data_IF_373358175472
#
_entry.id   IF_373358175472
#
_cell.length_a   1.000
_cell.length_b   1.000
_cell.length_c   1.000
_cell.angle_alpha   90.00
_cell.angle_beta   90.00
_cell.angle_gamma   90.00
#
_symmetry.space_group_name_H-M   'P 1'
#
loop_
_entity.id
_entity.type
_entity.pdbx_description
1 polymer ?
#
# COMPACT_ATOMS: atom_id res chain seq x y z
N UNK A 1 13.84 7.99 -15.77
CA UNK A 1 14.06 7.67 -14.62
C UNK A 1 12.31 7.37 -14.48
N UNK A 2 12.03 6.35 -13.45
CA UNK A 2 10.38 5.95 -13.41
C UNK A 2 10.01 6.42 -11.87
N UNK A 3 9.30 6.85 -11.19
CA UNK A 3 9.20 7.45 -9.82
C UNK A 3 8.24 6.94 -9.43
N UNK A 4 8.10 5.74 -8.54
CA UNK A 4 7.24 5.07 -8.10
C UNK A 4 6.98 5.08 -6.53
N UNK A 5 6.04 5.23 -6.38
CA UNK A 5 5.56 5.87 -4.90
C UNK A 5 5.34 4.62 -3.91
N UNK A 6 5.38 4.15 -2.77
CA UNK A 6 5.22 3.16 -2.05
C UNK A 6 4.26 3.65 -0.98
N UNK A 7 2.71 3.51 -0.50
CA UNK A 7 1.92 4.31 0.41
C UNK A 7 0.86 3.30 0.88
N UNK A 8 1.09 2.95 1.90
CA UNK A 8 1.96 2.53 2.83
C UNK A 8 3.17 1.86 2.33
N UNK A 9 4.23 2.12 3.23
CA UNK A 9 5.66 1.46 2.85
C UNK A 9 6.04 0.52 4.39
N UNK A 10 4.99 1.00 5.25
CA UNK A 10 5.29 -0.09 6.78
C UNK A 10 4.97 -1.66 6.47
N UNK A 11 4.23 -1.87 5.56
CA UNK A 11 3.72 -3.66 5.80
C UNK A 11 4.86 -4.45 5.04
N UNK A 12 4.70 -5.85 5.60
CA UNK A 12 5.73 -6.51 5.01
C UNK A 12 6.15 -6.64 3.81
N UNK A 13 4.75 -7.05 3.00
CA UNK A 13 4.33 -6.70 1.11
C UNK A 13 5.21 -5.87 0.64
N UNK A 14 4.84 -4.25 1.55
CA UNK A 14 5.46 -3.38 0.99
C UNK A 14 7.18 -3.00 0.70
N UNK A 15 7.52 -3.82 1.97
CA UNK A 15 8.83 -3.89 1.97
C UNK A 15 9.47 -5.09 0.32
N UNK A 16 9.16 -6.03 0.45
CA UNK A 16 8.90 -7.30 -0.40
C UNK A 16 9.17 -6.70 -2.16
N UNK A 17 7.83 -5.93 -1.97
CA UNK A 17 7.50 -5.30 -3.43
C UNK A 17 8.70 -4.28 -3.61
N UNK A 18 9.21 -3.40 -2.87
CA UNK A 18 10.27 -2.61 -2.87
C UNK A 18 11.98 -3.57 -3.33
N UNK A 19 11.54 -4.12 -2.64
CA UNK A 19 13.35 -5.91 -2.94
C UNK A 19 12.24 -6.22 -4.19
N UNK A 20 11.84 -6.69 -5.19
CA UNK A 20 11.61 -7.30 -5.94
C UNK A 20 11.33 -6.00 -7.37
N UNK A 21 11.65 -4.47 -6.88
CA UNK A 21 11.27 -3.50 -8.11
C UNK A 21 12.63 -3.05 -8.55
N UNK A 22 13.66 -2.78 -6.82
CA UNK A 22 15.27 -2.89 -7.26
C UNK A 22 15.70 -4.02 -8.15
N UNK A 23 15.63 -5.16 -7.58
CA UNK A 23 15.84 -6.54 -8.39
C UNK A 23 15.22 -6.40 -10.10
N UNK A 24 14.08 -5.91 -10.37
CA UNK A 24 13.80 -5.99 -11.25
C UNK A 24 14.49 -5.16 -11.97
N UNK A 25 14.78 -4.01 -11.61
CA UNK A 25 15.02 -2.78 -12.25
C UNK A 25 16.50 -2.79 -12.57
N UNK A 26 17.49 -3.80 -11.90
CA UNK A 26 19.25 -3.88 -11.87
C UNK A 26 18.99 -4.85 -12.89
N UNK A 27 18.03 -6.20 -13.28
CA UNK A 27 18.15 -7.16 -14.47
C UNK A 27 17.68 -6.26 -15.53
N UNK A 28 16.77 -5.34 -15.61
CA UNK A 28 16.41 -5.02 -16.58
C UNK A 28 17.15 -3.39 -17.33
N UNK A 29 18.28 -3.58 -16.44
CA UNK A 29 18.71 -1.84 -16.26
C UNK A 29 17.64 -0.73 -16.70
N UNK A 30 16.76 -0.74 -16.23
CA UNK A 30 15.94 0.27 -15.76
C UNK A 30 15.69 1.11 -14.93
N UNK A 31 16.11 2.43 -14.95
CA UNK A 31 16.47 3.70 -13.78
C UNK A 31 15.18 3.75 -13.27
N UNK A 32 14.96 3.45 -11.78
CA UNK A 32 13.81 3.93 -11.00
C UNK A 32 14.39 4.52 -9.51
N UNK A 33 13.35 5.31 -9.31
CA UNK A 33 13.35 6.46 -7.92
C UNK A 33 12.21 5.88 -7.31
N UNK A 34 12.28 5.10 -5.39
CA UNK A 34 11.72 4.65 -5.14
C UNK A 34 10.89 5.84 -3.71
N UNK A 35 9.74 6.24 -3.65
CA UNK A 35 9.52 7.28 -2.72
C UNK A 35 8.43 6.11 -1.63
N UNK A 36 8.77 5.81 -0.63
CA UNK A 36 8.44 5.33 0.51
C UNK A 36 7.80 5.85 1.66
N UNK A 37 6.55 5.83 1.72
CA UNK A 37 5.73 6.72 2.97
C UNK A 37 5.90 5.72 4.09
N UNK A 38 6.19 6.66 5.25
CA UNK A 38 6.16 5.74 6.46
C UNK A 38 6.26 6.66 7.70
N UNK A 39 4.67 6.44 8.68
CA UNK A 39 4.11 7.44 9.67
C UNK A 39 5.75 7.76 10.67
N UNK A 40 6.77 6.57 10.71
CA UNK A 40 8.08 6.78 10.85
C UNK A 40 8.76 6.29 10.32
N UNK A 41 9.46 7.52 9.56
CA UNK A 41 10.49 7.61 8.54
C UNK A 41 11.87 5.82 9.18
N UNK A 42 12.06 6.25 10.62
CA UNK A 42 13.03 5.48 11.44
C UNK A 42 12.82 4.21 11.16
N UNK A 43 11.80 3.70 11.47
CA UNK A 43 11.16 2.19 10.64
C UNK A 43 11.52 2.16 9.41
N UNK A 44 12.36 3.07 8.52
CA UNK A 44 12.21 2.21 6.92
C UNK A 44 13.52 1.09 7.48
N UNK A 45 13.36 0.10 6.97
CA UNK A 45 14.39 -0.90 6.82
C UNK A 45 15.58 -0.49 6.21
N UNK A 46 16.89 -0.94 7.05
CA UNK A 46 18.19 -0.29 6.84
C UNK A 46 18.85 -0.75 5.46
N UNK A 47 18.09 -1.91 5.12
CA UNK A 47 18.76 -2.58 3.98
C UNK A 47 18.10 -1.18 2.34
N UNK A 48 17.18 -0.70 2.55
CA UNK A 48 17.21 0.55 1.69
C UNK A 48 17.67 1.84 2.09
N UNK A 49 17.82 2.09 3.16
CA UNK A 49 18.55 3.38 3.08
C UNK A 49 19.70 3.79 2.88
N UNK A 50 20.58 2.86 2.12
CA UNK A 50 21.55 2.57 1.66
C UNK A 50 21.74 2.58 -0.02
N UNK A 51 20.67 2.51 -0.66
CA UNK A 51 20.39 2.69 -1.92
C UNK A 51 19.95 4.41 -2.36
N UNK A 52 20.63 4.58 -3.45
CA UNK A 52 20.19 6.21 -3.71
C UNK A 52 19.08 6.26 -4.51
N UNK A 53 18.72 5.57 -4.77
CA UNK A 53 16.97 4.78 -5.82
C UNK A 53 15.82 4.90 -4.63
N UNK A 54 16.45 4.79 -3.15
CA UNK A 54 15.18 4.77 -2.13
C UNK A 54 15.25 6.48 -1.72
N UNK A 55 14.36 6.91 -0.81
CA UNK A 55 13.57 7.81 -0.27
C UNK A 55 12.93 7.44 0.72
N UNK A 56 12.82 7.05 2.07
CA UNK A 56 11.65 7.05 2.73
C UNK A 56 11.17 8.73 2.94
N UNK A 57 9.51 8.84 3.08
CA UNK A 57 8.73 10.01 3.17
C UNK A 57 8.12 10.17 4.30
N UNK A 58 8.00 10.84 5.87
CA UNK A 58 7.01 11.00 5.95
C UNK A 58 5.53 10.92 5.76
N UNK A 59 4.54 10.12 6.32
CA UNK A 59 3.11 10.66 5.48
C UNK A 59 2.16 9.67 6.11
N UNK A 60 1.11 9.88 6.69
CA UNK A 60 0.28 8.80 7.11
C UNK A 60 -1.04 9.01 5.98
N UNK A 61 -1.85 7.64 5.32
CA UNK A 61 -2.77 7.55 4.48
C UNK A 61 -4.07 8.40 5.46
N UNK A 62 -4.28 8.30 6.64
CA UNK A 62 -5.01 8.95 7.52
C UNK A 62 -5.26 10.56 7.32
N UNK A 63 -4.06 10.84 6.68
CA UNK A 63 -4.25 12.76 6.75
C UNK A 63 -3.37 12.68 5.77
N UNK A 64 -4.51 13.49 4.95
CA UNK A 64 -4.84 13.86 3.58
C UNK A 64 -3.35 15.04 3.37
N UNK A 65 -3.44 15.73 4.20
CA UNK A 65 -2.15 16.52 3.91
C UNK A 65 -0.88 16.18 4.11
N UNK A 66 -0.72 14.86 4.30
CA UNK A 66 0.56 14.45 4.17
C UNK A 66 0.88 13.43 3.19
N UNK A 67 -0.03 13.41 2.50
CA UNK A 67 0.25 13.02 1.14
C UNK A 67 0.61 13.82 -0.56
N UNK A 68 1.87 14.02 -0.44
CA UNK A 68 2.22 14.50 -1.91
C UNK A 68 2.39 14.15 -3.06
N UNK A 69 2.10 13.09 -4.18
CA UNK A 69 2.20 12.35 -4.94
C UNK A 69 2.68 13.04 -5.55
N UNK A 70 2.70 14.32 -6.17
CA UNK A 70 3.43 15.29 -7.42
C UNK A 70 4.81 14.47 -7.49
N UNK A 71 4.89 14.54 -9.39
CA UNK A 71 6.26 13.74 -9.78
C UNK A 71 5.74 12.55 -9.89
N UNK A 72 5.26 11.77 -8.96
CA UNK A 72 4.94 10.75 -9.21
C UNK A 72 4.36 9.70 -10.08
N UNK A 73 5.23 8.33 -11.07
CA UNK A 73 4.69 8.00 -12.50
C UNK A 73 3.28 6.95 -11.79
N UNK A 74 4.06 6.10 -10.96
CA UNK A 74 3.42 5.09 -10.34
C UNK A 74 2.88 4.87 -8.92
N UNK A 75 1.57 4.91 -8.39
CA UNK A 75 1.45 4.91 -6.85
C UNK A 75 1.03 3.40 -6.75
N UNK A 76 1.81 2.78 -5.42
CA UNK A 76 1.58 1.70 -5.10
C UNK A 76 0.64 1.66 -3.78
N UNK A 77 -0.54 0.94 -3.52
CA UNK A 77 -1.14 1.14 -1.93
C UNK A 77 -1.87 0.17 -1.68
N UNK A 78 -2.06 -0.07 -0.21
CA UNK A 78 -3.11 -0.99 0.54
C UNK A 78 -3.72 -0.29 1.48
N UNK A 79 -4.71 -1.18 1.67
CA UNK A 79 -5.77 -0.29 2.75
C UNK A 79 -4.66 -1.10 4.14
N UNK A 80 -4.08 -0.24 5.53
CA UNK A 80 -3.86 -0.27 6.61
C UNK A 80 -5.08 -1.06 7.28
N UNK A 81 -4.64 -2.37 7.89
CA UNK A 81 -5.24 -3.52 8.94
C UNK A 81 -5.71 -2.62 9.86
N UNK A 82 -6.94 -2.52 10.56
CA UNK A 82 -7.76 -1.61 12.15
C UNK A 82 -7.81 -2.25 12.98
N UNK A 83 -7.01 -3.11 13.55
CA UNK A 83 -6.85 -3.77 14.47
C UNK A 83 -7.74 -3.23 15.93
N UNK A 84 -7.67 -2.12 16.03
CA UNK A 84 -8.36 -1.02 17.32
C UNK A 84 -9.72 -1.22 16.98
N UNK A 85 -10.93 -1.65 16.49
CA UNK A 85 -11.98 -2.23 16.55
C UNK A 85 -13.10 -1.26 16.19
N UNK A 86 -12.05 -0.21 15.32
CA UNK A 86 -12.98 0.21 14.10
C UNK A 86 -13.21 0.19 12.90
N UNK A 87 -14.24 0.60 12.54
CA UNK A 87 -14.89 -0.14 11.03
C UNK A 87 -14.13 -0.25 10.22
N UNK A 88 -13.44 -1.19 9.52
CA UNK A 88 -13.02 -1.63 8.55
C UNK A 88 -13.12 -1.25 7.49
N UNK A 89 -13.90 -1.16 6.91
CA UNK A 89 -15.23 -0.64 5.61
C UNK A 89 -14.87 1.27 5.77
N UNK A 90 -15.56 1.61 6.53
CA UNK A 90 -15.51 3.19 6.65
C UNK A 90 -13.74 3.75 6.49
N UNK A 91 -12.67 2.58 7.47
CA UNK A 91 -11.64 3.01 7.36
C UNK A 91 -10.79 3.17 5.89
N UNK A 92 -11.26 1.95 5.60
CA UNK A 92 -10.60 1.48 3.93
C UNK A 92 -10.95 2.66 2.70
N UNK A 93 -12.48 3.18 2.78
CA UNK A 93 -13.00 4.58 1.79
C UNK A 93 -12.36 5.31 2.22
N UNK A 94 -11.92 6.09 3.59
CA UNK A 94 -11.67 7.13 4.19
C UNK A 94 -9.69 7.23 3.55
N UNK A 95 -9.20 5.90 3.75
CA UNK A 95 -8.23 6.55 3.10
C UNK A 95 -7.67 6.13 1.98
N UNK A 96 -8.17 5.13 1.05
CA UNK A 96 -8.82 5.08 -0.14
C UNK A 96 -9.23 6.35 -0.84
N UNK A 97 -9.47 7.03 -0.29
CA UNK A 97 -10.54 8.29 -0.87
C UNK A 97 -9.13 9.64 -0.47
N UNK A 98 -8.45 9.83 0.31
CA UNK A 98 -7.24 10.12 0.44
C UNK A 98 -6.27 10.12 -0.47
N UNK A 99 -5.95 8.51 -0.47
CA UNK A 99 -4.64 8.55 -1.75
C UNK A 99 -4.99 8.85 -3.59
N UNK A 100 -7.04 8.36 -3.50
CA UNK A 100 -6.94 9.20 -4.69
C UNK A 100 -6.76 10.49 -5.32
N UNK A 101 -7.51 11.34 -3.84
CA UNK A 101 -7.38 12.64 -4.30
C UNK A 101 -5.73 13.63 -4.23
N UNK A 102 -5.01 12.70 -3.53
CA UNK A 102 -3.67 12.82 -3.84
C UNK A 102 -2.96 12.63 -4.90
N UNK A 103 -3.38 11.33 -5.59
CA UNK A 103 -3.15 10.71 -6.83
C UNK A 103 -3.49 11.82 -8.06
N UNK A 104 -4.98 12.19 -7.93
CA UNK A 104 -5.53 13.59 -8.89
C UNK A 104 -5.17 14.38 -8.47
N UNK A 105 -4.57 15.13 -7.60
CA UNK A 105 -4.17 16.42 -7.45
C UNK A 105 -2.62 16.63 -7.98
N UNK A 106 -1.33 15.15 -8.03
CA UNK A 106 -0.48 15.14 -8.68
C UNK A 106 -0.44 15.26 -10.25
N UNK A 107 -1.77 14.82 -10.43
CA UNK A 107 -1.61 14.74 -12.30
C UNK A 107 -0.62 14.01 -12.92
N UNK A 108 0.50 13.65 -12.03
CA UNK A 108 1.49 13.10 -13.16
C UNK A 108 1.31 11.65 -13.19
N UNK A 109 0.72 10.97 -12.21
CA UNK A 109 0.51 9.34 -11.72
C UNK A 109 -0.22 8.81 -12.59
N UNK A 110 0.50 8.29 -13.84
CA UNK A 110 -0.23 7.07 -15.14
C UNK A 110 -0.64 5.67 -14.66
N UNK A 111 -0.41 5.51 -13.34
CA UNK A 111 -0.70 4.07 -12.81
C UNK A 111 -0.92 4.21 -10.97
N UNK A 112 -2.22 3.50 -10.64
CA UNK A 112 -2.28 3.27 -9.34
C UNK A 112 -2.22 1.78 -9.13
N UNK A 113 -1.72 0.94 -8.62
CA UNK A 113 -1.79 -0.09 -8.19
C UNK A 113 -2.69 -0.65 -6.92
N UNK A 114 -3.72 -1.07 -6.32
CA UNK A 114 -3.84 -1.65 -5.37
C UNK A 114 -3.68 -3.12 -4.93
N UNK A 115 -2.88 -3.36 -4.00
CA UNK A 115 -2.82 -4.74 -3.18
C UNK A 115 -3.96 -4.99 -2.93
N UNK A 116 -4.96 -6.14 -3.36
CA UNK A 116 -6.07 -6.86 -3.23
C UNK A 116 -5.51 -8.32 -2.52
N UNK A 117 -6.64 -8.75 -2.37
CA UNK A 117 -6.72 -9.71 -1.72
C UNK A 117 -7.90 -10.55 -3.00
N UNK A 118 -7.76 -12.16 -2.76
CA UNK A 118 -8.69 -13.36 -3.22
C UNK A 118 -9.69 -13.01 -2.11
N UNK A 119 -11.10 -13.12 -2.53
CA UNK A 119 -12.15 -13.01 -1.55
C UNK A 119 -12.52 -11.48 -1.35
N UNK A 120 -11.72 -10.48 -2.13
CA UNK A 120 -12.18 -9.00 -2.00
C UNK A 120 -13.09 -8.44 -2.75
N UNK A 121 -13.48 -9.23 -3.84
CA UNK A 121 -15.13 -8.81 -4.25
C UNK A 121 -16.43 -9.23 -3.59
N UNK A 122 -16.07 -9.83 -2.59
CA UNK A 122 -17.26 -10.15 -1.61
C UNK A 122 -17.52 -9.48 -0.46
N UNK A 123 -19.18 -9.15 -0.56
CA UNK A 123 -19.45 -7.51 0.04
C UNK A 123 -19.65 -8.31 1.79
N UNK A 124 -19.61 -9.37 2.03
CA UNK A 124 -19.57 -10.40 3.52
C UNK A 124 -18.99 -11.20 3.28
N UNK A 125 -18.88 -12.28 4.66
CA UNK A 125 -18.57 -13.70 5.13
C UNK A 125 -16.64 -13.84 5.20
N UNK A 126 -16.03 -12.27 5.10
CA UNK A 126 -14.65 -12.09 4.37
C UNK A 126 -13.75 -11.88 5.44
N UNK A 127 -14.16 -11.20 6.94
CA UNK A 127 -13.64 -10.44 7.49
C UNK A 127 -12.90 -8.99 6.84
N UNK A 128 -11.87 -8.33 7.42
CA UNK A 128 -11.17 -7.62 7.25
C UNK A 128 -10.82 -7.60 5.16
N UNK A 129 -10.81 -8.72 4.70
CA UNK A 129 -10.61 -8.38 3.03
C UNK A 129 -12.06 -7.96 2.90
N UNK A 130 -12.92 -7.36 3.03
CA UNK A 130 -14.06 -6.72 2.72
C UNK A 130 -13.76 -5.04 2.60
N UNK A 131 -12.80 -4.80 3.03
CA UNK A 131 -11.70 -3.40 2.65
C UNK A 131 -11.66 -3.17 1.46
N UNK A 132 -10.84 -4.49 0.77
CA UNK A 132 -10.75 -4.23 -0.18
C UNK A 132 -11.51 -4.04 -1.48
N UNK A 133 -12.72 -4.21 -1.13
CA UNK A 133 -13.71 -4.14 -2.22
C UNK A 133 -14.36 -2.91 -1.93
N UNK A 134 -14.31 -2.29 -0.59
CA UNK A 134 -14.33 -0.85 -0.65
C UNK A 134 -13.52 0.31 -1.16
N UNK A 135 -12.35 -0.34 -1.31
CA UNK A 135 -10.83 0.51 -1.71
C UNK A 135 -11.10 0.49 -3.41
N UNK A 136 -11.20 -0.73 -3.75
CA UNK A 136 -11.72 -1.07 -5.09
C UNK A 136 -12.79 -0.16 -5.74
N UNK A 137 -13.90 -0.16 -5.17
CA UNK A 137 -14.94 0.81 -5.56
C UNK A 137 -14.32 2.55 -5.57
N UNK A 138 -14.10 2.91 -4.70
CA UNK A 138 -13.13 4.36 -4.46
C UNK A 138 -12.52 4.15 -5.40
N UNK A 139 -11.27 3.63 -5.87
CA UNK A 139 -10.10 3.71 -6.65
C UNK A 139 -10.44 3.97 -8.40
N UNK A 140 -11.47 3.08 -8.50
CA UNK A 140 -12.07 2.88 -9.68
C UNK A 140 -12.89 4.00 -10.53
N UNK A 141 -13.06 4.75 -9.51
CA UNK A 141 -14.30 6.15 -9.67
C UNK A 141 -13.56 7.53 -10.18
N UNK A 142 -12.15 7.18 -10.20
CA UNK A 142 -11.35 8.51 -10.90
C UNK A 142 -11.82 9.22 -11.97
N UNK A 143 -12.04 10.29 -12.02
CA UNK A 143 -11.96 11.18 -13.05
C UNK A 143 -11.54 11.21 -14.60
N UNK A 144 -10.23 11.00 -14.23
CA UNK A 144 -9.49 11.02 -15.68
C UNK A 144 -8.34 9.78 -15.31
N UNK A 145 -7.70 8.71 -16.06
CA UNK A 145 -7.38 7.43 -15.67
C UNK A 145 -6.14 7.00 -15.97
N UNK A 146 -5.39 7.44 -14.21
CA UNK A 146 -4.26 6.17 -14.16
C UNK A 146 -5.00 4.93 -14.46
N UNK A 147 -4.33 4.11 -15.61
CA UNK A 147 -4.61 2.55 -15.63
C UNK A 147 -4.71 2.06 -13.95
N UNK A 148 -5.67 1.71 -13.73
CA UNK A 148 -6.07 1.06 -12.83
C UNK A 148 -5.71 -0.38 -12.51
N UNK A 149 -4.65 -1.07 -11.99
CA UNK A 149 -4.44 -2.56 -11.66
C UNK A 149 -4.68 -3.07 -10.16
N UNK A 150 -5.53 -4.40 -10.29
CA UNK A 150 -5.16 -5.26 -9.05
C UNK A 150 -4.16 -5.91 -9.11
N UNK A 151 -3.34 -5.58 -8.03
CA UNK A 151 -2.40 -6.70 -7.83
C UNK A 151 -3.05 -7.59 -6.91
N UNK A 152 -2.72 -9.17 -6.90
CA UNK A 152 -3.42 -10.28 -5.90
C UNK A 152 -2.25 -10.82 -5.00
N UNK A 153 -2.41 -10.85 -4.14
CA UNK A 153 -0.93 -11.46 -3.16
C UNK A 153 -1.84 -12.63 -2.61
N UNK A 154 -1.49 -13.84 -2.84
CA UNK A 154 -2.16 -15.04 -1.76
C UNK A 154 -0.90 -14.64 -0.49
N UNK A 155 -1.29 -14.45 0.61
CA UNK A 155 -0.65 -14.30 1.77
C UNK A 155 -0.50 -16.21 2.28
N UNK A 156 0.35 -16.91 1.70
CA UNK A 156 0.89 -18.07 2.83
C UNK A 156 1.98 -17.70 3.72
N UNK A 157 1.58 -17.62 4.95
CA UNK A 157 2.09 -17.35 6.22
C UNK A 157 1.28 -17.71 7.66
N UNK A 158 0.87 -19.44 7.38
CA UNK A 158 1.15 -19.56 9.18
C UNK A 158 -0.27 -19.22 10.04
N UNK A 159 -1.03 -20.29 10.65
CA UNK A 159 -1.87 -19.74 11.32
C UNK A 159 -0.61 -20.06 12.46
N UNK A 160 -0.57 -19.19 13.60
CA UNK A 160 0.08 -19.32 14.78
C UNK A 160 -0.08 -20.67 15.06
N UNK A 161 1.02 -21.14 15.48
CA UNK A 161 1.09 -22.42 16.18
C UNK A 161 0.33 -22.04 17.69
N UNK A 162 -0.98 -23.03 17.87
CA UNK A 162 -1.91 -22.60 19.17
C UNK A 162 -0.84 -23.00 20.80
N UNK A 163 0.13 -22.19 21.38
CA UNK A 163 0.20 -22.12 22.23
C UNK A 163 -0.51 -22.46 23.45
N UNK A 164 -0.65 -23.56 23.66
CA UNK A 164 -1.50 -23.79 24.51
C UNK A 164 -0.76 -23.65 26.05
N UNK A 165 -1.29 -22.88 26.87
CA UNK A 165 -1.43 -22.21 28.07
C UNK A 165 -2.89 -22.59 28.84
N UNK A 166 -3.37 -23.31 29.17
CA UNK A 166 -4.36 -22.81 30.06
C UNK A 166 -4.03 -23.14 31.48
N UNK A 167 -3.94 -21.57 32.18
CA UNK A 167 -4.11 -21.35 33.44
C UNK A 167 -4.81 -20.00 33.85
N UNK A 168 -5.78 -20.52 34.32
CA UNK A 168 -5.98 -19.70 35.62
C UNK A 168 -7.48 -19.92 36.54
N UNK A 169 -7.49 -20.68 37.64
CA UNK A 169 -8.71 -21.20 38.52
C UNK A 169 -9.73 -21.75 37.97
#
# INVERSE_FOLDING_TARGET
>A
MTVITIAPAGPKTAAATIRALFEQAAASGTSIQVRAYYRDTAKAPQEFSTNPSFKAVKGDLEDPSSLDFSGSDVVWTTTPPTPDGRDTVAQAEKVSLNVRNAVEAAGSVKKLVLLGSIGGHLTEGVGEIKSNNAAERVLSQNKSPPNYHRQVSLLHGELGDGDGNTQRA
#
